data_IF_144950993121
#
_entry.id   IF_144950993121
#
_cell.length_a   1.000
_cell.length_b   1.000
_cell.length_c   1.000
_cell.angle_alpha   90.00
_cell.angle_beta   90.00
_cell.angle_gamma   90.00
#
_symmetry.space_group_name_H-M   'P 1'
#
loop_
_entity.id
_entity.type
_entity.pdbx_description
1 polymer ?
#
# COMPACT_ATOMS: atom_id res chain seq x y z
N UNK A 1 -8.82 30.26 5.02
CA UNK A 1 -10.41 30.32 5.37
C UNK A 1 -10.28 30.86 6.35
N UNK A 2 -11.56 32.26 6.89
CA UNK A 2 -12.12 32.80 7.61
C UNK A 2 -13.23 32.72 8.58
N UNK A 3 -13.41 32.47 9.43
CA UNK A 3 -14.79 32.34 10.40
C UNK A 3 -15.43 33.30 10.76
N UNK A 4 -16.41 33.96 10.40
CA UNK A 4 -17.26 34.89 11.23
C UNK A 4 -17.98 34.28 12.77
N UNK A 5 -18.14 34.50 13.58
CA UNK A 5 -19.00 34.44 15.33
C UNK A 5 -20.30 35.30 14.69
N UNK A 6 -21.35 34.93 15.77
CA UNK A 6 -22.36 35.41 15.54
C UNK A 6 -22.75 36.93 16.01
N UNK A 7 -21.83 37.53 16.37
CA UNK A 7 -21.74 38.90 16.83
C UNK A 7 -20.91 39.65 15.18
N UNK A 8 -20.50 38.78 14.11
CA UNK A 8 -19.82 39.63 13.24
C UNK A 8 -18.54 40.04 12.67
N UNK A 9 -17.83 39.14 14.58
CA UNK A 9 -15.66 39.12 14.05
C UNK A 9 -15.65 38.30 13.13
N UNK A 10 -14.22 38.52 12.44
CA UNK A 10 -14.27 37.78 11.26
C UNK A 10 -12.43 37.25 11.48
N UNK A 11 -12.42 36.24 11.81
CA UNK A 11 -11.05 35.25 12.41
C UNK A 11 -9.99 36.08 11.19
N UNK A 12 -8.38 35.99 11.56
CA UNK A 12 -7.40 36.60 10.61
C UNK A 12 -7.39 35.19 9.92
N UNK A 13 -7.20 35.35 8.81
CA UNK A 13 -7.28 34.19 7.24
C UNK A 13 -6.07 32.99 7.95
N UNK A 14 -6.49 31.79 8.08
CA UNK A 14 -5.91 31.05 8.28
C UNK A 14 -5.24 30.17 7.17
N UNK A 15 -4.18 30.14 6.83
CA UNK A 15 -3.59 29.45 5.50
C UNK A 15 -3.23 28.21 5.76
N UNK A 16 -3.80 27.21 5.24
CA UNK A 16 -3.14 25.72 5.19
C UNK A 16 -2.29 25.19 4.22
N UNK A 17 -1.28 25.34 4.79
CA UNK A 17 -0.01 25.35 4.02
C UNK A 17 0.29 23.59 3.80
N UNK A 18 -0.27 23.06 2.31
CA UNK A 18 -0.03 22.03 2.08
C UNK A 18 1.01 21.38 1.50
N UNK A 19 1.87 20.52 2.30
CA UNK A 19 3.41 20.34 1.00
C UNK A 19 2.71 18.95 1.36
N UNK A 20 3.67 18.66 -0.66
CA UNK A 20 3.80 16.91 -0.62
C UNK A 20 4.84 16.97 -0.60
N UNK A 21 4.88 15.61 -0.06
CA UNK A 21 6.44 14.64 0.59
C UNK A 21 6.93 15.00 -0.71
N UNK A 22 8.19 14.68 -0.62
CA UNK A 22 8.93 14.34 -2.16
C UNK A 22 8.91 13.02 -2.05
N UNK A 23 8.39 12.61 -3.36
CA UNK A 23 8.30 10.93 -3.51
C UNK A 23 9.55 10.47 -4.00
N UNK A 24 10.26 9.69 -3.10
CA UNK A 24 11.05 9.24 -3.87
C UNK A 24 10.97 7.71 -4.35
N UNK A 25 11.85 7.73 -5.58
CA UNK A 25 11.37 6.34 -6.41
C UNK A 25 12.37 5.12 -5.60
N UNK A 26 11.60 4.07 -5.40
CA UNK A 26 12.47 3.11 -4.83
C UNK A 26 13.67 2.87 -4.23
N UNK A 27 13.22 3.92 -2.85
CA UNK A 27 14.57 3.19 -2.08
C UNK A 27 14.83 1.76 -1.84
N UNK A 28 16.14 1.43 -1.57
CA UNK A 28 16.47 -0.09 -1.87
C UNK A 28 15.47 -0.47 0.04
N UNK A 29 15.81 1.02 0.41
CA UNK A 29 15.64 0.19 2.28
C UNK A 29 13.84 0.38 2.04
N UNK A 30 13.30 0.64 1.04
CA UNK A 30 11.73 0.42 1.24
C UNK A 30 10.76 -0.45 -0.17
N UNK A 31 10.82 -1.58 0.63
CA UNK A 31 10.64 -3.29 -0.34
C UNK A 31 9.66 -4.35 0.15
N UNK A 32 9.00 -4.40 -0.39
CA UNK A 32 8.25 -5.95 -0.86
C UNK A 32 9.11 -7.20 -0.45
N UNK A 33 8.97 -7.97 0.65
CA UNK A 33 9.67 -8.84 0.73
C UNK A 33 9.46 -10.22 0.44
N UNK A 34 7.62 -10.62 0.49
CA UNK A 34 7.04 -11.49 0.57
C UNK A 34 5.41 -10.85 0.05
N UNK A 35 5.06 -11.76 -1.44
CA UNK A 35 5.29 -13.08 -2.22
C UNK A 35 6.86 -12.25 -2.81
N UNK A 36 7.79 -13.30 -3.32
CA UNK A 36 8.72 -12.64 -3.84
C UNK A 36 9.85 -14.41 -4.63
N UNK A 37 9.88 -14.29 -5.84
CA UNK A 37 10.44 -15.00 -6.68
C UNK A 37 9.95 -16.57 -6.48
N UNK A 38 9.00 -16.66 -6.87
CA UNK A 38 8.49 -18.27 -6.31
C UNK A 38 7.11 -18.46 -6.15
N UNK A 39 6.88 -19.68 -5.99
CA UNK A 39 5.58 -20.20 -6.02
C UNK A 39 4.91 -20.09 -4.51
N UNK A 40 3.72 -19.85 -3.95
CA UNK A 40 3.58 -19.78 -2.45
C UNK A 40 2.14 -20.14 -2.60
N UNK A 41 2.15 -21.56 -1.98
CA UNK A 41 0.78 -22.39 -1.15
C UNK A 41 0.60 -21.70 -0.50
N UNK A 42 -0.54 -21.41 0.15
CA UNK A 42 -1.43 -20.91 1.61
C UNK A 42 -0.13 -20.17 1.98
N UNK A 43 0.39 -19.22 1.60
CA UNK A 43 1.56 -18.92 2.03
C UNK A 43 3.24 -19.35 1.91
N UNK A 44 3.28 -20.69 1.70
CA UNK A 44 4.16 -21.59 2.13
C UNK A 44 5.01 -20.86 0.58
N UNK A 45 6.72 -20.86 0.41
CA UNK A 45 7.24 -20.97 -0.89
C UNK A 45 6.94 -22.39 -1.19
N UNK A 46 6.85 -22.58 -1.96
CA UNK A 46 7.18 -24.43 -2.12
C UNK A 46 7.96 -24.34 -3.39
N UNK A 47 7.98 -23.80 -4.71
CA UNK A 47 9.31 -23.34 -5.64
C UNK A 47 10.20 -21.93 -5.79
N UNK A 48 11.42 -22.18 -5.88
CA UNK A 48 11.69 -20.80 -6.28
C UNK A 48 11.72 -20.72 -7.85
N UNK A 49 11.12 -19.40 -8.68
CA UNK A 49 11.59 -19.13 -9.86
C UNK A 49 11.40 -17.67 -10.18
N UNK A 50 11.49 -17.27 -11.45
CA UNK A 50 11.71 -15.47 -11.82
C UNK A 50 9.86 -15.38 -11.91
N UNK A 51 9.44 -14.86 -11.16
CA UNK A 51 8.19 -14.68 -10.89
C UNK A 51 7.69 -14.91 -9.72
N UNK A 52 6.36 -14.72 -9.22
CA UNK A 52 5.54 -14.98 -8.12
C UNK A 52 4.32 -15.27 -8.36
N UNK A 53 3.87 -17.07 -8.06
CA UNK A 53 2.69 -16.88 -8.44
C UNK A 53 2.12 -17.51 -6.98
N UNK A 54 0.60 -17.12 -6.50
CA UNK A 54 0.24 -16.97 -5.48
C UNK A 54 -1.23 -18.16 -5.51
N UNK A 55 -1.14 -18.87 -4.56
CA UNK A 55 -2.23 -20.38 -4.53
C UNK A 55 -3.02 -20.24 -3.37
N UNK A 56 -3.87 -19.78 -3.60
CA UNK A 56 -4.24 -19.42 -1.37
C UNK A 56 -4.11 -18.01 -1.21
N UNK A 57 -4.13 -17.81 0.29
CA UNK A 57 -3.73 -17.16 0.95
C UNK A 57 -2.26 -16.55 0.81
N UNK A 58 -1.99 -15.52 1.37
CA UNK A 58 -0.61 -15.11 1.37
C UNK A 58 -0.51 -14.01 2.75
N UNK A 59 0.73 -13.79 3.22
CA UNK A 59 1.07 -12.76 3.76
C UNK A 59 1.94 -11.99 2.82
N UNK A 60 1.46 -10.37 2.57
CA UNK A 60 2.27 -9.55 2.21
C UNK A 60 3.52 -9.12 3.53
N UNK A 61 4.45 -8.76 3.14
CA UNK A 61 5.32 -8.09 3.73
C UNK A 61 6.63 -7.28 3.26
N UNK A 62 6.52 -6.15 4.36
CA UNK A 62 6.86 -5.14 3.56
C UNK A 62 8.72 -4.70 4.59
N UNK A 63 9.54 -4.43 3.69
CA UNK A 63 10.55 -3.94 4.63
C UNK A 63 10.16 -2.22 4.52
N UNK A 64 10.67 -1.35 5.43
CA UNK A 64 10.15 -0.51 5.38
C UNK A 64 11.69 0.11 6.38
N UNK A 65 12.22 1.79 6.03
CA UNK A 65 13.12 2.31 7.13
C UNK A 65 12.39 2.41 8.78
N UNK A 66 13.57 2.70 9.14
CA UNK A 66 12.38 3.24 10.83
C UNK A 66 11.85 4.79 10.79
N UNK A 67 12.02 5.24 9.92
CA UNK A 67 11.12 6.49 10.65
C UNK A 67 9.59 6.31 9.33
N UNK A 68 9.81 5.11 8.78
CA UNK A 68 8.40 4.76 8.24
C UNK A 68 7.40 4.68 9.50
N UNK A 69 6.29 5.39 9.47
CA UNK A 69 5.29 5.13 10.84
C UNK A 69 3.84 4.36 10.01
N UNK A 70 3.72 4.75 8.29
CA UNK A 70 2.57 4.31 7.98
C UNK A 70 2.73 3.35 6.89
N UNK A 71 2.24 2.49 6.23
CA UNK A 71 2.15 1.72 4.81
C UNK A 71 0.54 1.47 4.48
N UNK A 72 0.60 1.83 3.60
CA UNK A 72 -0.56 1.73 2.51
C UNK A 72 -0.41 0.37 2.16
N UNK A 73 -1.29 -0.55 1.71
CA UNK A 73 -1.43 -1.58 0.95
C UNK A 73 -2.60 -1.24 -0.43
N UNK A 74 -2.26 -1.34 -1.18
CA UNK A 74 -3.38 -0.79 -2.40
C UNK A 74 -3.59 -1.69 -3.81
N UNK A 75 -4.45 -1.99 -4.42
CA UNK A 75 -4.56 -2.92 -5.29
C UNK A 75 -5.34 -2.00 -7.02
N UNK A 76 -4.89 -2.47 -7.79
CA UNK A 76 -5.72 -2.22 -8.79
C UNK A 76 -7.23 -2.22 -9.12
N UNK A 77 -7.99 -0.66 -8.94
CA UNK A 77 -9.48 -0.88 -9.37
C UNK A 77 -9.79 -1.96 -10.82
N UNK A 78 -10.77 -2.56 -10.70
CA UNK A 78 -11.46 -2.96 -11.83
C UNK A 78 -11.45 -2.04 -13.00
N UNK A 79 -12.05 -0.89 -12.98
CA UNK A 79 -12.17 0.02 -13.94
C UNK A 79 -11.02 0.32 -14.73
N UNK A 80 -9.95 0.24 -14.19
CA UNK A 80 -8.88 0.42 -14.46
C UNK A 80 -8.52 2.57 -14.23
N UNK A 81 -9.01 3.13 -13.50
CA UNK A 81 -8.89 4.16 -13.30
C UNK A 81 -8.45 4.63 -12.01
N UNK A 82 -7.37 3.85 -11.38
CA UNK A 82 -6.76 4.04 -10.60
C UNK A 82 -6.52 2.57 -9.71
N UNK A 83 -5.85 2.62 -8.06
CA UNK A 83 -5.68 2.28 -7.16
C UNK A 83 -6.63 2.39 -5.71
N UNK A 84 -6.73 1.67 -5.39
CA UNK A 84 -7.64 1.59 -4.53
C UNK A 84 -6.75 1.45 -3.01
N UNK A 85 -6.75 1.81 -1.51
CA UNK A 85 -6.36 1.55 -0.76
C UNK A 85 -6.98 0.30 0.10
N UNK A 86 -6.66 -0.49 0.45
CA UNK A 86 -7.25 -1.72 0.62
C UNK A 86 -6.38 -1.96 2.20
N UNK A 87 -5.99 -1.93 3.06
CA UNK A 87 -4.98 -1.95 3.82
C UNK A 87 -4.54 -0.35 3.89
N UNK A 88 -4.16 -0.05 5.66
CA UNK A 88 -3.35 0.63 6.21
C UNK A 88 -3.00 -0.04 7.58
N UNK A 89 -1.72 -0.40 7.59
CA UNK A 89 -0.84 -0.50 8.45
C UNK A 89 -0.03 0.23 8.85
N UNK A 90 -0.19 0.21 10.62
CA UNK A 90 0.60 1.54 11.52
C UNK A 90 1.29 0.75 12.86
N UNK A 91 1.32 -0.47 12.15
CA UNK A 91 2.09 -1.13 13.13
C UNK A 91 3.33 -1.82 13.05
N UNK A 92 4.76 -1.85 13.27
CA UNK A 92 5.90 -2.74 12.63
C UNK A 92 5.71 -3.71 13.36
N UNK A 93 6.12 -5.12 12.44
CA UNK A 93 6.00 -5.05 11.20
C UNK A 93 5.05 -4.86 10.26
N UNK A 94 5.51 -4.49 9.41
CA UNK A 94 4.47 -3.82 8.24
C UNK A 94 3.65 -5.05 7.91
N UNK A 95 2.72 -5.89 7.67
CA UNK A 95 2.19 -7.27 7.19
C UNK A 95 0.60 -6.76 6.60
N UNK A 96 0.25 -7.77 5.27
CA UNK A 96 -1.00 -7.76 5.38
C UNK A 96 -1.65 -9.59 4.88
N UNK A 97 -2.29 -9.81 6.17
CA UNK A 97 -2.91 -11.20 5.27
C UNK A 97 -3.67 -10.90 4.54
N UNK A 98 -3.34 -11.66 3.34
CA UNK A 98 -4.54 -11.45 1.70
C UNK A 98 -4.90 -13.09 1.64
N UNK A 99 -6.19 -13.07 2.47
CA UNK A 99 -7.22 -14.11 2.36
C UNK A 99 -8.73 -13.61 1.80
N UNK A 100 -8.54 -12.48 1.20
CA UNK A 100 -10.26 -11.53 1.16
C UNK A 100 -9.59 -12.16 -0.36
N UNK A 101 -11.32 -12.87 -1.03
CA UNK A 101 -11.26 -12.08 -2.65
C UNK A 101 -12.64 -10.80 -1.92
N UNK A 102 -11.97 -10.03 -2.37
CA UNK A 102 -12.26 -8.81 -2.38
C UNK A 102 -13.91 -8.98 -3.33
N UNK A 103 -14.81 -9.80 -3.63
CA UNK A 103 -16.05 -10.00 -4.43
C UNK A 103 -16.67 -8.83 -4.64
N UNK A 104 -16.40 -7.37 -4.77
CA UNK A 104 -17.10 -6.40 -5.02
C UNK A 104 -16.93 -5.69 -6.31
N UNK A 105 -16.24 -6.46 -7.08
CA UNK A 105 -15.70 -6.25 -8.59
C UNK A 105 -15.08 -4.60 -8.52
N UNK A 106 -14.28 -4.30 -7.25
CA UNK A 106 -14.06 -2.81 -7.37
C UNK A 106 -12.28 -2.90 -7.48
N UNK A 107 -11.97 -3.58 -7.12
CA UNK A 107 -10.39 -4.52 -7.12
C UNK A 107 -10.07 -5.91 -7.95
N UNK A 108 -8.74 -5.27 -8.55
CA UNK A 108 -8.20 -6.73 -9.21
C UNK A 108 -7.23 -7.38 -8.34
N UNK A 109 -8.29 -8.51 -7.69
CA UNK A 109 -6.84 -9.58 -6.46
C UNK A 109 -6.82 -10.64 -7.08
N UNK A 110 -7.59 -11.06 -8.13
CA UNK A 110 -7.32 -12.25 -8.40
C UNK A 110 -6.49 -12.54 -9.77
N UNK A 111 -6.15 -13.76 -10.23
CA UNK A 111 -5.16 -13.60 -11.60
C UNK A 111 -4.15 -12.71 -11.82
N UNK A 112 -3.81 -12.44 -12.70
CA UNK A 112 -2.50 -11.64 -12.80
C UNK A 112 -2.86 -10.20 -12.75
N UNK A 113 -2.34 -9.51 -11.18
CA UNK A 113 -2.48 -8.30 -10.37
C UNK A 113 -1.42 -7.93 -9.60
N UNK A 114 -1.33 -6.84 -9.43
CA UNK A 114 -0.16 -5.95 -8.82
C UNK A 114 -0.64 -5.51 -7.73
N UNK A 115 0.34 -6.07 -6.55
CA UNK A 115 0.05 -5.42 -5.12
C UNK A 115 0.83 -4.05 -5.23
N UNK A 116 0.68 -3.18 -4.47
CA UNK A 116 1.38 -1.74 -4.32
C UNK A 116 1.28 -1.19 -3.18
N UNK A 117 2.92 -1.00 -2.50
CA UNK A 117 2.45 -0.57 -1.22
C UNK A 117 3.13 0.84 -1.15
N UNK A 118 2.44 1.54 -0.37
CA UNK A 118 3.28 3.22 -0.21
C UNK A 118 3.26 3.25 1.61
N UNK A 119 4.55 3.61 1.76
CA UNK A 119 5.08 4.18 3.15
C UNK A 119 5.41 5.64 3.15
N UNK A 120 5.34 5.74 4.58
CA UNK A 120 4.82 7.26 5.07
C UNK A 120 5.99 7.13 5.89
N UNK A 121 7.29 8.90 5.85
CA UNK A 121 7.62 9.06 6.95
C UNK A 121 7.47 10.07 7.33
N UNK A 122 6.53 10.30 7.90
CA UNK A 122 5.82 12.44 8.60
C UNK A 122 6.83 13.00 9.29
N UNK A 123 8.31 12.52 9.81
CA UNK A 123 9.17 13.37 10.44
C UNK A 123 9.96 14.14 9.19
N UNK A 124 10.43 13.31 7.87
CA UNK A 124 11.55 13.45 7.05
C UNK A 124 10.30 14.02 6.02
N UNK A 125 8.87 13.82 6.06
CA UNK A 125 8.08 14.41 4.88
C UNK A 125 8.03 13.90 3.60
N UNK A 126 8.73 12.36 3.61
CA UNK A 126 8.84 11.53 2.83
C UNK A 126 8.01 10.32 2.30
N UNK A 127 8.07 10.10 0.96
CA UNK A 127 7.16 8.62 0.35
C UNK A 127 8.13 8.11 -0.46
N UNK A 128 7.43 6.74 0.26
CA UNK A 128 8.23 5.61 -0.59
C UNK A 128 7.50 4.29 -0.95
N UNK A 129 7.74 4.08 -2.06
CA UNK A 129 7.06 3.15 -2.97
C UNK A 129 7.28 1.81 -3.34
N UNK A 130 6.39 1.05 -3.44
CA UNK A 130 7.10 -0.32 -4.23
C UNK A 130 5.94 -1.34 -4.60
N UNK A 131 6.24 -1.67 -5.72
CA UNK A 131 4.69 -2.58 -6.27
C UNK A 131 5.56 -4.40 -6.40
N UNK A 132 4.63 -5.18 -6.83
CA UNK A 132 5.03 -6.72 -7.27
C UNK A 132 3.78 -7.15 -7.85
N UNK A 133 3.89 -7.55 -8.96
CA UNK A 133 3.01 -8.56 -9.63
C UNK A 133 2.94 -10.02 -9.26
N UNK A 134 1.92 -10.77 -9.71
CA UNK A 134 1.56 -11.80 -8.90
C UNK A 134 0.39 -12.68 -9.74
N UNK A 135 0.60 -13.60 -9.74
CA UNK A 135 -0.66 -14.54 -10.43
C UNK A 135 -1.02 -14.72 -9.46
N UNK A 136 -2.55 -14.59 -8.79
CA UNK A 136 -3.38 -14.88 -8.17
C UNK A 136 -4.28 -15.77 -8.65
N UNK A 137 -4.31 -17.12 -7.68
CA UNK A 137 -5.41 -18.52 -8.43
C UNK A 137 -5.99 -18.47 -7.12
N UNK A 138 -7.26 -18.64 -7.32
CA UNK A 138 -8.26 -18.82 -6.00
C UNK A 138 -8.76 -20.61 -5.82
N UNK A 139 -8.89 -20.79 -4.55
CA UNK A 139 -9.35 -22.34 -4.51
C UNK A 139 -10.45 -22.81 -4.07
#
# INVERSE_FOLDING_TARGET
>A
MTATDKYGAVSEPATLKVTMPLSLPLSGDFKILKPRNGVYLFGIKILPFIGQIVIGDITVKVKAPDGVTKVEFMLPMACGCGREVVYVDNSKPFERKWNKDFDNNKVIDEKFTTIYVKGYDFEKLEEYGDSISIFKVKI
#
